data_IF_901769340634
#
_entry.id   IF_901769340634
#
_cell.length_a   1.000
_cell.length_b   1.000
_cell.length_c   1.000
_cell.angle_alpha   90.00
_cell.angle_beta   90.00
_cell.angle_gamma   90.00
#
_symmetry.space_group_name_H-M   'P 1'
#
loop_
_entity.id
_entity.type
_entity.pdbx_description
1 polymer ?
#
# COMPACT_ATOMS: atom_id res chain seq x y z
N UNK A 1 0.17 12.53 8.67
CA UNK A 1 0.29 12.19 7.03
C UNK A 1 -0.58 13.52 6.41
N UNK A 2 0.17 13.85 5.14
CA UNK A 2 -0.88 14.75 4.31
C UNK A 2 -1.37 13.92 3.41
N UNK A 3 -2.65 14.10 2.94
CA UNK A 3 -3.61 13.81 2.02
C UNK A 3 -2.91 13.92 0.70
N UNK A 4 -2.59 13.45 -0.23
CA UNK A 4 -2.27 13.38 -1.34
C UNK A 4 -3.34 12.41 -2.71
N UNK A 5 -4.40 13.36 -3.76
CA UNK A 5 -4.82 12.98 -4.52
C UNK A 5 -3.90 12.18 -6.00
N UNK A 6 -4.02 11.34 -6.83
CA UNK A 6 -3.41 10.66 -7.61
C UNK A 6 -4.58 10.51 -8.98
N UNK A 7 -4.37 11.23 -10.12
CA UNK A 7 -5.18 10.45 -11.03
C UNK A 7 -4.71 9.23 -11.43
N UNK A 8 -5.59 8.39 -11.54
CA UNK A 8 -5.56 7.40 -12.72
C UNK A 8 -5.87 7.68 -14.50
N UNK A 9 -5.15 7.52 -15.37
CA UNK A 9 -4.89 7.08 -16.76
C UNK A 9 -4.46 6.24 -17.21
N UNK A 10 -5.31 5.12 -17.42
CA UNK A 10 -5.16 3.83 -17.44
C UNK A 10 -4.52 2.23 -16.44
N UNK A 11 -3.41 2.73 -15.86
CA UNK A 11 -3.07 1.85 -15.08
C UNK A 11 -2.45 2.59 -13.55
N UNK A 12 -2.26 2.19 -12.23
CA UNK A 12 -1.78 2.61 -11.07
C UNK A 12 -1.96 1.47 -10.08
N UNK A 13 -0.69 1.15 -9.46
CA UNK A 13 -0.42 0.40 -8.46
C UNK A 13 0.16 1.45 -7.25
N UNK A 14 -0.35 1.20 -6.52
CA UNK A 14 -0.58 1.65 -5.02
C UNK A 14 -0.41 0.45 -4.03
N UNK A 15 0.66 0.61 -2.99
CA UNK A 15 0.40 -0.06 -1.67
C UNK A 15 -0.47 -0.06 -0.85
N UNK A 16 -1.31 -1.09 -0.48
CA UNK A 16 -2.71 -1.04 -0.02
C UNK A 16 -2.69 -0.17 1.57
N UNK A 17 -1.32 0.41 2.26
CA UNK A 17 -1.75 -0.17 3.54
C UNK A 17 -1.66 1.89 3.71
N UNK A 18 -1.56 2.41 2.74
CA UNK A 18 -1.36 4.24 2.19
C UNK A 18 -2.87 4.46 1.67
N UNK A 19 -3.86 3.81 1.38
CA UNK A 19 -4.82 3.58 0.39
C UNK A 19 -6.16 4.35 1.62
N UNK A 20 -6.85 5.45 1.26
CA UNK A 20 -7.84 6.29 1.74
C UNK A 20 -9.36 6.42 1.31
N UNK A 21 -9.12 6.55 0.01
CA UNK A 21 -10.15 6.16 -0.87
C UNK A 21 -10.00 6.57 -2.70
N UNK A 22 -10.78 5.36 -3.22
CA UNK A 22 -10.89 5.55 -4.46
C UNK A 22 -12.07 6.00 -5.43
N UNK A 23 -11.97 6.77 -6.84
CA UNK A 23 -13.54 6.67 -7.30
C UNK A 23 -13.95 5.55 -8.03
N UNK A 24 -15.39 5.41 -8.16
CA UNK A 24 -15.74 4.55 -8.33
C UNK A 24 -15.94 3.81 -9.56
N UNK A 25 -15.57 5.13 -10.45
CA UNK A 25 -15.36 4.56 -11.88
C UNK A 25 -14.16 3.70 -12.63
N UNK A 26 -12.94 3.55 -11.45
CA UNK A 26 -12.21 2.51 -11.05
C UNK A 26 -12.32 1.67 -10.79
N UNK A 27 -11.83 0.55 -11.96
CA UNK A 27 -11.57 -0.89 -11.10
C UNK A 27 -10.31 -1.76 -10.62
N UNK A 28 -10.39 -2.37 -9.83
CA UNK A 28 -9.13 -2.62 -9.46
C UNK A 28 -8.87 -4.46 -8.75
N UNK A 29 -7.81 -4.48 -8.82
CA UNK A 29 -7.79 -6.05 -8.13
C UNK A 29 -6.35 -5.73 -6.90
N UNK A 30 -6.46 -6.73 -5.88
CA UNK A 30 -5.45 -6.93 -5.05
C UNK A 30 -4.38 -7.98 -5.29
N UNK A 31 -3.21 -7.92 -5.34
CA UNK A 31 -1.97 -8.87 -5.89
C UNK A 31 -0.82 -8.85 -4.56
N UNK A 32 -0.29 -9.35 -4.08
CA UNK A 32 0.96 -9.83 -3.33
C UNK A 32 1.79 -9.54 -3.88
N UNK A 33 2.44 -8.56 -3.43
CA UNK A 33 3.78 -7.71 -3.49
C UNK A 33 4.88 -8.87 -3.16
N UNK A 34 5.35 -9.50 -3.81
CA UNK A 34 6.05 -10.86 -4.43
C UNK A 34 6.30 -12.14 -4.38
N UNK A 35 6.70 -12.95 -4.99
CA UNK A 35 6.30 -14.48 -4.82
C UNK A 35 6.63 -15.12 -3.66
N UNK A 36 6.66 -14.64 -2.43
CA UNK A 36 6.61 -15.61 -1.06
C UNK A 36 6.33 -14.57 0.02
N UNK A 37 5.51 -15.03 0.80
CA UNK A 37 4.73 -14.73 2.45
C UNK A 37 5.68 -14.14 3.28
N UNK A 38 7.30 -14.44 3.15
CA UNK A 38 8.53 -13.66 3.62
C UNK A 38 8.49 -12.60 3.15
N UNK A 39 8.57 -12.19 2.01
CA UNK A 39 8.83 -10.96 1.10
C UNK A 39 7.90 -9.78 1.30
N UNK A 40 6.82 -10.35 1.59
CA UNK A 40 5.46 -9.20 1.75
C UNK A 40 5.04 -8.90 2.92
N UNK A 41 5.72 -9.68 4.56
CA UNK A 41 5.83 -9.60 5.47
C UNK A 41 7.19 -8.24 6.08
N UNK A 42 7.99 -8.97 5.60
CA UNK A 42 9.42 -8.00 5.35
C UNK A 42 8.84 -6.51 5.05
N UNK A 43 8.24 -6.13 4.21
CA UNK A 43 7.70 -4.38 3.26
C UNK A 43 6.80 -3.81 4.84
N UNK A 44 6.03 -4.66 5.09
CA UNK A 44 5.37 -3.91 6.05
C UNK A 44 4.05 -4.05 5.83
N UNK A 45 3.66 -3.91 4.60
CA UNK A 45 2.64 -4.09 3.62
C UNK A 45 2.30 -5.04 3.06
N UNK A 46 1.90 -6.09 2.93
CA UNK A 46 2.11 -7.68 1.68
C UNK A 46 1.26 -7.31 1.08
N UNK A 47 0.28 -6.45 0.72
CA UNK A 47 -0.82 -6.23 -0.85
C UNK A 47 -0.47 -5.10 -1.12
N UNK A 48 -0.63 -5.42 -2.64
CA UNK A 48 -0.81 -3.70 -3.85
C UNK A 48 -1.91 -3.84 -4.59
N UNK A 49 -2.49 -2.81 -4.27
CA UNK A 49 -3.90 -2.72 -5.53
C UNK A 49 -3.70 -2.12 -6.76
N UNK A 50 -3.79 -2.67 -7.68
CA UNK A 50 -3.60 -2.31 -8.94
C UNK A 50 -5.18 -1.57 -9.66
N UNK A 51 -4.84 -0.64 -9.97
CA UNK A 51 -6.42 0.41 -10.25
C UNK A 51 -6.06 0.56 -11.57
N UNK A 52 -7.67 0.57 -12.20
CA UNK A 52 -7.46 0.72 -13.88
C UNK A 52 -8.64 1.31 -14.16
N UNK A 53 -8.45 2.39 -15.70
CA UNK A 53 -9.53 2.86 -15.61
C UNK A 53 -9.43 4.78 -15.52
N UNK A 54 -10.28 5.69 -15.45
CA UNK A 54 -10.05 6.89 -15.05
C UNK A 54 -10.98 7.49 -14.33
N UNK A 55 -10.03 7.96 -13.44
CA UNK A 55 -10.16 8.79 -12.03
C UNK A 55 -9.56 9.06 -11.06
N UNK A 56 -9.75 9.19 -9.68
CA UNK A 56 -8.70 9.50 -8.62
C UNK A 56 -8.59 8.37 -7.75
N UNK A 57 -7.41 8.47 -7.23
CA UNK A 57 -7.00 7.53 -5.95
C UNK A 57 -6.42 9.05 -4.70
N UNK A 58 -7.20 8.16 -3.47
CA UNK A 58 -7.02 9.39 -2.44
C UNK A 58 -5.39 8.29 -1.46
N UNK A 59 -4.71 9.17 -1.42
CA UNK A 59 -3.38 8.20 -0.11
C UNK A 59 -3.34 9.25 0.73
N UNK A 60 -2.61 8.63 1.66
CA UNK A 60 -1.96 9.21 3.28
C UNK A 60 -0.69 9.35 2.85
N UNK A 61 -0.01 10.17 2.54
CA UNK A 61 1.37 10.35 3.16
C UNK A 61 2.29 10.91 4.18
N UNK A 62 2.65 9.66 5.01
CA UNK A 62 3.93 10.06 5.65
C UNK A 62 3.89 8.59 6.40
N UNK A 63 5.22 8.28 6.35
CA UNK A 63 5.52 6.95 7.21
C UNK A 63 5.29 6.33 8.48
N UNK A 64 3.92 5.78 8.26
CA UNK A 64 3.13 4.54 8.93
C UNK A 64 4.12 3.06 8.69
N UNK A 65 5.08 2.93 7.75
CA UNK A 65 5.58 2.05 7.25
C UNK A 65 7.42 1.92 7.67
N UNK A 66 7.54 2.94 7.55
CA UNK A 66 8.84 3.40 8.70
C UNK A 66 8.46 3.10 10.46
N UNK A 67 7.93 3.19 10.87
CA UNK A 67 7.30 3.13 12.40
C UNK A 67 7.94 1.37 11.93
N UNK A 68 7.14 0.11 11.66
CA UNK A 68 7.05 -0.93 11.68
C UNK A 68 8.15 -1.47 11.39
N UNK A 69 9.26 -0.82 10.50
CA UNK A 69 10.48 -1.27 10.05
C UNK A 69 11.58 -0.84 11.09
N UNK A 70 11.08 0.56 11.60
CA UNK A 70 12.27 0.62 12.60
C UNK A 70 11.68 -0.26 14.34
N UNK A 71 10.62 -0.30 14.05
CA UNK A 71 10.57 -1.77 15.62
C UNK A 71 10.87 -2.34 15.50
N UNK A 72 10.50 -3.42 14.16
CA UNK A 72 10.66 -5.02 13.73
C UNK A 72 12.08 -5.34 14.22
N UNK A 73 13.01 -5.12 14.37
CA UNK A 73 14.25 -5.11 14.85
C UNK A 73 14.97 -4.85 16.06
N UNK A 74 13.89 -4.30 17.00
CA UNK A 74 13.82 -4.06 18.22
C UNK A 74 12.43 -4.66 19.27
N UNK A 75 11.70 -5.22 18.90
CA UNK A 75 10.43 -5.76 19.15
C UNK A 75 11.59 -7.39 19.60
N UNK A 76 11.75 -8.03 21.05
CA UNK A 76 12.68 -8.97 21.54
C UNK A 76 11.74 -9.87 21.17
N UNK A 77 12.28 -10.95 20.49
CA UNK A 77 11.66 -12.94 20.14
C UNK A 77 11.29 -13.33 21.50
N UNK A 78 9.95 -13.07 20.57
CA UNK A 78 8.78 -14.29 22.11
C UNK A 78 9.18 -15.57 21.62
N UNK A 79 9.75 -16.10 23.16
CA UNK A 79 10.40 -17.40 23.10
C UNK A 79 9.75 -18.13 22.07
#
# INVERSE_FOLDING_TARGET
GALRELEVEGELTIDTGHLVAYESTLDYSISKAGGSWMQSFLAGEGFVMKFSGRGRVIVQTHDASGFGRRLGPMLPARG
#
